data_IF_374927774198
#
_entry.id   IF_374927774198
#
_cell.length_a   1.000
_cell.length_b   1.000
_cell.length_c   1.000
_cell.angle_alpha   90.00
_cell.angle_beta   90.00
_cell.angle_gamma   90.00
#
_symmetry.space_group_name_H-M   'P 1'
#
loop_
_entity.id
_entity.type
_entity.pdbx_description
1 polymer ?
#
# COMPACT_ATOMS: atom_id res chain seq x y z
N UNK A 1 -6.55 14.75 -19.17
CA UNK A 1 -6.71 13.85 -17.53
C UNK A 1 -4.98 14.39 -16.72
N UNK A 2 -5.27 14.01 -15.69
CA UNK A 2 -4.27 14.18 -15.08
C UNK A 2 -2.82 12.89 -15.31
N UNK A 3 -1.63 13.62 -15.31
CA UNK A 3 -0.46 12.66 -16.16
C UNK A 3 0.23 12.01 -15.02
N UNK A 4 0.76 10.70 -14.93
CA UNK A 4 1.24 10.31 -13.52
C UNK A 4 2.64 10.15 -14.57
N UNK A 5 3.71 10.70 -14.07
CA UNK A 5 5.17 10.06 -14.02
C UNK A 5 5.81 9.74 -12.65
N UNK A 6 6.50 8.22 -13.27
CA UNK A 6 6.70 7.48 -12.13
C UNK A 6 8.32 7.43 -12.54
N UNK A 7 9.75 6.68 -11.76
CA UNK A 7 10.63 6.61 -11.71
C UNK A 7 11.09 5.31 -12.10
N UNK A 8 12.08 4.73 -12.74
CA UNK A 8 12.58 3.46 -13.19
C UNK A 8 11.95 2.40 -11.94
N UNK A 9 12.64 3.09 -10.79
CA UNK A 9 12.54 1.87 -9.67
C UNK A 9 11.17 1.71 -9.15
N UNK A 10 10.45 3.56 -8.87
CA UNK A 10 9.11 2.77 -8.86
C UNK A 10 8.10 2.34 -9.69
N UNK A 11 8.77 2.00 -11.40
CA UNK A 11 7.94 1.28 -12.44
C UNK A 11 8.60 -0.10 -12.09
N UNK A 12 9.82 -0.50 -11.61
CA UNK A 12 10.08 -1.53 -11.70
C UNK A 12 9.41 -2.23 -10.28
N UNK A 13 8.81 -1.63 -9.03
CA UNK A 13 8.78 -2.29 -7.81
C UNK A 13 6.86 -2.44 -8.27
N UNK A 14 6.52 -1.87 -9.24
CA UNK A 14 5.13 -1.86 -9.73
C UNK A 14 4.99 -3.22 -10.66
N UNK A 15 5.97 -3.88 -11.72
CA UNK A 15 6.16 -4.66 -12.25
C UNK A 15 6.64 -5.79 -12.09
N UNK A 16 7.65 -5.65 -10.46
CA UNK A 16 8.32 -7.01 -9.70
C UNK A 16 9.60 -7.00 -10.48
N UNK A 17 10.35 -5.93 -11.18
CA UNK A 17 11.49 -6.18 -11.63
C UNK A 17 12.50 -5.23 -11.32
N UNK A 18 13.59 -5.43 -11.52
CA UNK A 18 14.92 -4.33 -11.07
C UNK A 18 14.66 -3.26 -12.03
N UNK A 19 15.50 -1.82 -11.60
CA UNK A 19 15.65 -0.62 -12.35
C UNK A 19 15.34 -0.99 -13.34
N UNK A 20 16.42 -1.86 -14.13
CA UNK A 20 16.77 -2.30 -15.82
C UNK A 20 16.08 -2.55 -16.08
N UNK A 21 15.32 -3.79 -15.98
CA UNK A 21 14.34 -4.43 -16.18
C UNK A 21 13.22 -3.02 -16.66
N UNK A 22 12.42 -2.44 -15.66
CA UNK A 22 11.63 -1.28 -16.00
C UNK A 22 12.47 -0.22 -17.30
N UNK A 23 13.63 0.14 -17.43
CA UNK A 23 13.85 0.90 -18.16
C UNK A 23 13.47 0.41 -19.40
N UNK A 24 13.89 -1.22 -19.65
CA UNK A 24 13.52 -1.83 -20.81
C UNK A 24 12.37 -2.03 -21.33
N UNK A 25 11.35 -2.30 -20.52
CA UNK A 25 10.56 -2.49 -20.55
C UNK A 25 9.34 -0.74 -21.00
N UNK A 26 9.92 -0.22 -20.38
CA UNK A 26 10.02 1.49 -21.11
C UNK A 26 10.03 1.76 -22.11
N UNK A 27 11.01 0.97 -22.53
CA UNK A 27 12.12 1.53 -23.92
C UNK A 27 11.38 0.15 -25.06
N UNK A 28 10.50 -0.97 -24.91
CA UNK A 28 10.27 -2.06 -25.85
C UNK A 28 9.12 -1.69 -26.23
N UNK A 29 8.14 -0.35 -24.48
CA UNK A 29 6.46 -0.18 -25.02
C UNK A 29 6.56 1.35 -25.65
N UNK A 30 7.74 1.76 -25.56
CA UNK A 30 7.72 2.95 -26.30
C UNK A 30 7.33 3.97 -25.15
N UNK A 31 7.44 4.23 -24.18
CA UNK A 31 6.50 5.29 -23.46
C UNK A 31 7.65 6.23 -23.32
N UNK A 32 6.61 7.50 -22.98
CA UNK A 32 7.52 8.50 -22.94
C UNK A 32 8.56 8.80 -21.51
N UNK A 33 9.63 9.10 -21.77
CA UNK A 33 10.81 9.47 -20.70
C UNK A 33 10.96 10.62 -20.54
N UNK A 34 11.32 11.10 -19.70
CA UNK A 34 12.28 12.57 -19.35
C UNK A 34 13.37 12.89 -18.06
N UNK A 35 14.07 13.35 -18.15
CA UNK A 35 15.64 13.88 -17.12
C UNK A 35 14.49 14.50 -16.43
N UNK A 36 14.25 14.86 -14.71
CA UNK A 36 13.98 15.62 -14.16
C UNK A 36 15.22 16.55 -13.53
N UNK A 37 15.02 17.54 -13.05
CA UNK A 37 16.25 18.61 -12.29
C UNK A 37 17.05 17.83 -11.27
N UNK A 38 16.31 16.51 -10.30
CA UNK A 38 16.40 15.68 -9.31
C UNK A 38 17.49 14.71 -10.06
N UNK A 39 17.99 14.86 -11.21
CA UNK A 39 18.97 13.99 -12.03
C UNK A 39 18.03 12.58 -12.45
N UNK A 40 16.63 11.96 -11.62
CA UNK A 40 16.27 11.01 -12.35
C UNK A 40 15.20 10.81 -13.59
N UNK A 41 15.76 9.98 -14.34
CA UNK A 41 14.42 9.51 -15.45
C UNK A 41 13.14 8.97 -14.74
N UNK A 42 11.97 10.16 -15.14
CA UNK A 42 10.40 9.48 -15.04
C UNK A 42 10.15 8.77 -16.23
N UNK A 43 9.40 8.04 -15.94
CA UNK A 43 8.09 7.11 -17.49
C UNK A 43 7.18 8.09 -17.17
N UNK A 44 6.61 8.38 -18.34
CA UNK A 44 5.19 8.92 -18.42
C UNK A 44 4.24 7.31 -18.28
N UNK A 45 3.36 7.32 -17.61
CA UNK A 45 2.23 6.31 -17.51
C UNK A 45 1.42 6.57 -18.88
N UNK A 46 0.92 5.52 -19.85
CA UNK A 46 -0.38 5.50 -20.48
C UNK A 46 -1.27 4.95 -19.04
N UNK A 47 -2.60 5.34 -19.83
CA UNK A 47 -3.68 5.42 -19.15
C UNK A 47 -4.45 4.63 -18.52
N UNK A 48 -4.35 3.06 -19.07
CA UNK A 48 -4.29 1.74 -18.55
C UNK A 48 -3.49 1.46 -17.37
N UNK A 49 -2.21 1.71 -17.70
CA UNK A 49 -1.07 1.68 -16.50
C UNK A 49 -1.59 2.21 -15.40
N UNK A 50 -1.59 3.48 -15.71
CA UNK A 50 -1.59 4.94 -14.29
C UNK A 50 -3.06 4.41 -13.61
N UNK A 51 -4.19 3.77 -14.48
CA UNK A 51 -4.85 3.35 -13.88
C UNK A 51 -4.73 1.69 -12.45
N UNK A 52 -4.14 1.21 -13.05
CA UNK A 52 -3.55 -0.37 -12.61
C UNK A 52 -2.49 0.14 -11.63
N UNK A 53 -1.55 1.07 -11.63
CA UNK A 53 -0.37 1.68 -10.64
C UNK A 53 -1.39 2.32 -9.24
N UNK A 54 -2.66 3.16 -9.68
CA UNK A 54 -3.33 3.78 -8.67
C UNK A 54 -4.06 2.70 -7.78
N UNK A 55 -4.49 1.84 -8.72
CA UNK A 55 -5.26 0.74 -7.99
C UNK A 55 -4.48 -0.01 -6.94
N UNK A 56 -2.97 -0.22 -7.16
CA UNK A 56 -2.20 -1.28 -6.58
C UNK A 56 -1.90 -0.53 -5.32
N UNK A 57 -1.83 0.62 -5.45
CA UNK A 57 -1.63 1.89 -4.20
C UNK A 57 -2.67 1.58 -3.42
N UNK A 58 -3.69 1.75 -3.59
CA UNK A 58 -5.05 1.86 -2.87
C UNK A 58 -5.23 0.23 -2.38
N UNK A 59 -5.13 -0.31 -3.40
CA UNK A 59 -4.91 -1.90 -2.33
C UNK A 59 -4.37 -1.97 -1.20
N UNK A 60 -2.89 -1.77 -1.43
CA UNK A 60 -1.68 -1.76 -0.13
C UNK A 60 -2.95 -1.10 0.96
N UNK A 61 -2.80 0.07 0.86
CA UNK A 61 -3.25 1.01 1.83
C UNK A 61 -4.50 0.56 2.91
N UNK A 62 -5.18 -0.30 1.58
CA UNK A 62 -6.90 -0.94 2.02
C UNK A 62 -6.28 -2.01 3.06
N UNK A 63 -5.30 -2.86 2.87
CA UNK A 63 -4.52 -4.50 3.76
C UNK A 63 -4.18 -3.52 5.01
N UNK A 64 -3.72 -2.35 4.72
CA UNK A 64 -3.29 -1.90 6.10
C UNK A 64 -3.98 -1.72 6.98
N UNK A 65 -5.34 -0.63 6.60
CA UNK A 65 -5.90 0.08 7.42
C UNK A 65 -6.95 -1.41 7.58
N UNK A 66 -7.40 -2.46 6.68
CA UNK A 66 -8.18 -3.58 7.49
C UNK A 66 -7.27 -4.30 8.65
N UNK A 67 -5.93 -4.65 8.18
CA UNK A 67 -5.28 -4.59 9.75
C UNK A 67 -5.43 -4.35 11.09
N UNK A 68 -5.71 -2.83 11.22
CA UNK A 68 -5.61 -1.88 11.89
C UNK A 68 -6.67 -1.83 12.67
N UNK A 69 -7.56 -2.01 11.63
CA UNK A 69 -9.27 -1.85 12.43
C UNK A 69 -9.69 -3.19 13.03
N UNK A 70 -8.84 -4.07 12.56
CA UNK A 70 -9.01 -5.60 13.34
C UNK A 70 -8.21 -5.65 14.29
N UNK A 71 -7.22 -4.76 14.90
CA UNK A 71 -6.69 -4.66 15.83
C UNK A 71 -7.48 -3.89 16.69
N UNK A 72 -7.61 -2.85 16.42
CA UNK A 72 -9.06 -2.25 17.24
C UNK A 72 -10.21 -3.28 17.45
N UNK A 73 -11.00 -3.49 16.77
CA UNK A 73 -12.23 -4.26 16.91
C UNK A 73 -11.66 -5.85 18.11
N UNK A 74 -10.59 -6.42 17.77
CA UNK A 74 -9.94 -7.10 18.87
C UNK A 74 -9.90 -6.79 20.69
N UNK A 75 -9.32 -5.14 20.86
CA UNK A 75 -9.08 -4.57 21.67
C UNK A 75 -10.34 -4.06 22.69
N UNK A 76 -10.98 -3.89 21.69
CA UNK A 76 -12.58 -3.63 22.20
C UNK A 76 -12.92 -4.75 22.70
N UNK A 77 -12.96 -6.22 21.96
CA UNK A 77 -13.84 -7.30 22.57
C UNK A 77 -13.33 -7.45 23.24
N UNK A 78 -11.83 -7.76 23.87
CA UNK A 78 -10.97 -7.81 24.91
C UNK A 78 -11.45 -7.41 26.28
N UNK A 79 -11.65 -6.14 26.02
CA UNK A 79 -11.62 -5.41 26.89
C UNK A 79 -13.52 -5.47 27.62
N UNK A 80 -14.05 -5.81 26.45
CA UNK A 80 -15.71 -6.01 27.04
C UNK A 80 -15.53 -7.44 27.53
N UNK A 81 -15.17 -8.13 27.55
CA UNK A 81 -14.82 -9.34 27.67
C UNK A 81 -14.41 -9.13 29.29
N UNK A 82 -13.02 -8.73 29.79
CA UNK A 82 -12.28 -9.05 30.80
C UNK A 82 -13.57 -7.50 31.63
N UNK A 83 -14.39 -6.55 30.97
CA UNK A 83 -15.46 -5.94 31.85
C UNK A 83 -16.25 -6.92 32.65
N UNK A 84 -17.24 -7.92 31.75
CA UNK A 84 -18.18 -8.91 31.67
C UNK A 84 -16.87 -10.03 32.84
N UNK A 85 -16.11 -10.54 32.87
CA UNK A 85 -15.35 -11.52 33.47
C UNK A 85 -15.32 -10.64 35.20
N UNK A 86 -16.06 -9.88 35.77
CA UNK A 86 -16.05 -8.76 36.42
C UNK A 86 -15.77 -10.15 37.86
N UNK A 87 -14.76 -9.49 38.89
CA UNK A 87 -14.49 -10.11 39.80
C UNK A 87 -14.68 -11.22 40.32
N UNK A 88 -14.73 -12.59 39.97
CA UNK A 88 -15.46 -13.79 40.92
C UNK A 88 -14.20 -14.14 42.26
N UNK A 89 -15.00 -14.19 43.10
CA UNK A 89 -14.12 -14.32 44.40
C UNK A 89 -13.69 -13.81 45.31
N UNK A 90 -14.46 -11.95 45.76
CA UNK A 90 -13.81 -11.79 46.76
C UNK A 90 -14.98 -11.78 47.84
N UNK A 91 -15.60 -12.53 47.95
CA UNK A 91 -16.80 -12.40 49.40
C UNK A 91 -17.60 -13.48 49.72
N UNK A 92 -17.30 -14.50 50.41
CA UNK A 92 -18.09 -15.10 51.27
C UNK A 92 -17.23 -16.11 52.57
N UNK A 93 -16.84 -15.44 53.64
CA UNK A 93 -16.58 -16.47 54.52
C UNK A 93 -17.01 -15.39 55.60
N UNK A 94 -17.82 -15.09 56.57
CA UNK A 94 -18.40 -15.73 57.91
C UNK A 94 -17.49 -15.30 59.15
#
# INVERSE_FOLDING_TARGET
MPQIWITYDELGAHYGVASDGAREIARARMWSRRRSHDGLTRVKLPSDVALAYMSAFVSEAAVTAAGDLRKRVQASEAARQAAAAGPSAMGRAA
#
